data_IF_082856998850
#
_entry.id   IF_082856998850
#
_cell.length_a   1.000
_cell.length_b   1.000
_cell.length_c   1.000
_cell.angle_alpha   90.00
_cell.angle_beta   90.00
_cell.angle_gamma   90.00
#
_symmetry.space_group_name_H-M   'P 1'
#
loop_
_entity.id
_entity.type
_entity.pdbx_description
1 polymer ?
#
# COMPACT_ATOMS: atom_id res chain seq x y z
N UNK A 1 5.79 13.45 -32.79
CA UNK A 1 5.50 14.34 -31.84
C UNK A 1 6.50 15.17 -31.53
N UNK A 2 7.12 15.86 -31.00
CA UNK A 2 8.16 16.63 -30.39
C UNK A 2 7.83 17.41 -28.91
N UNK A 3 8.72 16.68 -28.33
CA UNK A 3 8.49 17.83 -26.71
C UNK A 3 9.50 19.26 -26.80
N UNK A 4 9.02 20.01 -26.31
CA UNK A 4 9.56 21.04 -25.78
C UNK A 4 10.14 21.25 -24.35
N UNK A 5 11.53 20.85 -24.35
CA UNK A 5 11.84 21.12 -22.59
C UNK A 5 12.51 22.59 -23.05
N UNK A 6 11.85 23.17 -21.77
CA UNK A 6 12.69 24.62 -21.89
C UNK A 6 13.23 24.40 -20.06
N UNK A 7 14.40 24.56 -19.67
CA UNK A 7 15.09 25.08 -18.65
C UNK A 7 15.14 26.30 -18.28
N UNK A 8 14.97 26.92 -17.52
CA UNK A 8 14.62 28.22 -16.82
C UNK A 8 15.85 28.27 -15.84
N UNK A 9 16.79 29.09 -16.14
CA UNK A 9 18.05 29.74 -15.24
C UNK A 9 17.30 30.68 -14.73
N UNK A 10 17.26 31.16 -13.41
CA UNK A 10 16.72 32.12 -12.96
C UNK A 10 17.86 33.60 -13.51
N UNK A 11 17.76 34.19 -13.72
CA UNK A 11 18.00 35.65 -14.47
C UNK A 11 18.72 36.09 -12.63
N UNK A 12 20.25 36.16 -12.64
CA UNK A 12 20.90 36.50 -11.05
C UNK A 12 21.36 37.74 -11.79
N UNK A 13 20.59 39.08 -11.45
CA UNK A 13 21.53 40.33 -11.72
C UNK A 13 22.25 40.62 -10.40
N UNK A 14 23.26 40.60 -10.03
CA UNK A 14 24.14 40.92 -9.17
C UNK A 14 23.98 42.24 -8.36
N UNK A 15 23.18 42.12 -6.66
CA UNK A 15 23.65 42.74 -6.10
C UNK A 15 24.17 42.35 -4.88
N UNK A 16 25.53 43.27 -3.76
CA UNK A 16 26.10 42.22 -2.61
C UNK A 16 25.45 41.90 -1.54
N UNK A 17 25.14 40.83 -0.77
CA UNK A 17 24.61 40.99 0.12
C UNK A 17 24.62 38.91 0.81
N UNK A 18 25.27 38.20 1.43
CA UNK A 18 25.34 36.84 1.80
C UNK A 18 23.58 36.80 2.45
N UNK A 19 23.09 35.86 1.81
CA UNK A 19 22.08 34.84 1.77
C UNK A 19 22.27 33.92 1.68
N UNK A 20 22.01 32.47 2.24
CA UNK A 20 22.18 31.11 2.08
C UNK A 20 21.07 30.82 1.16
N UNK A 21 21.10 31.38 -0.27
CA UNK A 21 19.78 30.92 -1.33
C UNK A 21 19.75 29.89 -1.51
N UNK A 22 18.63 28.71 -1.39
CA UNK A 22 18.14 27.40 -2.17
C UNK A 22 17.77 27.92 -3.82
N UNK A 23 19.04 27.50 -4.27
CA UNK A 23 18.32 27.70 -5.93
C UNK A 23 17.80 26.32 -5.97
N UNK A 24 16.46 27.03 -6.23
CA UNK A 24 15.75 25.52 -7.07
C UNK A 24 15.34 25.40 -8.37
N UNK A 25 16.22 24.18 -9.03
CA UNK A 25 16.25 24.32 -10.58
C UNK A 25 14.58 23.96 -11.00
N UNK A 26 14.19 24.47 -11.76
CA UNK A 26 12.97 24.26 -12.07
C UNK A 26 12.73 23.86 -14.02
N UNK A 27 11.88 22.56 -14.36
CA UNK A 27 11.87 22.04 -15.44
C UNK A 27 10.88 21.99 -15.99
N UNK A 28 10.30 22.48 -17.24
CA UNK A 28 8.85 22.78 -17.34
C UNK A 28 8.70 22.03 -19.15
N UNK A 29 7.49 21.01 -18.98
CA UNK A 29 7.54 20.39 -20.46
C UNK A 29 6.03 20.64 -20.69
N UNK A 30 5.58 20.96 -21.79
CA UNK A 30 4.20 21.22 -22.44
C UNK A 30 4.35 20.53 -23.63
N UNK A 31 3.51 19.68 -23.84
CA UNK A 31 2.72 19.22 -25.08
C UNK A 31 1.94 20.26 -25.65
N UNK A 32 2.28 20.23 -27.07
CA UNK A 32 2.19 21.42 -28.36
C UNK A 32 0.55 22.50 -27.84
N UNK A 33 -0.24 21.50 -27.44
CA UNK A 33 -1.85 22.11 -26.90
C UNK A 33 -2.52 21.60 -25.39
N UNK A 34 -2.01 21.06 -24.38
CA UNK A 34 -2.19 20.45 -23.34
C UNK A 34 -1.95 21.07 -22.25
N UNK A 35 -1.96 20.67 -21.36
CA UNK A 35 -1.76 20.48 -19.32
C UNK A 35 -0.36 20.41 -19.62
N UNK A 36 1.04 21.54 -18.62
CA UNK A 36 2.29 21.69 -18.49
C UNK A 36 2.23 21.03 -17.38
N UNK A 37 3.23 20.22 -17.85
CA UNK A 37 3.62 19.82 -16.38
C UNK A 37 5.04 20.42 -15.88
N UNK A 38 5.27 21.02 -14.63
CA UNK A 38 6.45 21.36 -14.01
C UNK A 38 6.87 20.43 -13.32
N UNK A 39 8.82 20.51 -13.04
CA UNK A 39 9.16 19.96 -11.60
C UNK A 39 10.48 20.50 -11.12
N UNK A 40 10.05 20.93 -9.76
CA UNK A 40 10.92 21.10 -8.77
C UNK A 40 11.44 20.35 -7.87
N UNK A 41 13.12 20.81 -7.08
CA UNK A 41 13.75 19.91 -6.50
C UNK A 41 13.70 21.14 -5.32
N UNK A 42 13.49 20.44 -4.54
CA UNK A 42 13.41 20.96 -3.03
C UNK A 42 13.96 20.28 -1.77
N UNK A 43 15.00 20.50 -1.03
CA UNK A 43 15.40 19.98 0.43
C UNK A 43 14.87 20.49 1.35
N UNK A 44 14.67 18.85 2.11
CA UNK A 44 13.81 18.95 3.18
C UNK A 44 14.77 18.26 4.05
N UNK A 45 14.34 18.49 5.35
CA UNK A 45 14.69 17.08 6.58
C UNK A 45 14.39 16.57 7.20
N UNK A 46 14.28 15.25 6.89
CA UNK A 46 13.53 13.96 7.75
C UNK A 46 13.52 13.95 9.36
N UNK A 47 12.52 13.66 10.21
CA UNK A 47 12.89 13.10 11.64
C UNK A 47 14.30 12.71 12.12
N UNK A 48 14.98 11.80 11.68
CA UNK A 48 15.96 11.96 11.86
C UNK A 48 17.68 12.84 11.78
N UNK A 49 16.63 13.64 10.79
CA UNK A 49 17.90 14.89 10.37
C UNK A 49 18.69 14.80 9.54
N UNK A 50 18.75 14.08 8.91
CA UNK A 50 19.07 13.26 6.97
C UNK A 50 18.46 14.72 6.29
N UNK A 51 19.06 15.26 5.13
CA UNK A 51 18.88 15.95 4.65
C UNK A 51 18.32 15.32 3.15
N UNK A 52 17.36 15.62 2.71
CA UNK A 52 16.91 14.97 1.39
C UNK A 52 16.66 15.71 0.82
N UNK A 53 16.40 15.58 -0.82
CA UNK A 53 16.15 16.22 -2.23
C UNK A 53 14.49 15.55 -2.34
N UNK A 54 13.53 16.31 -2.46
CA UNK A 54 12.02 16.07 -2.89
C UNK A 54 12.11 16.33 -4.14
N UNK A 55 11.58 15.54 -5.33
CA UNK A 55 11.32 16.42 -6.68
C UNK A 55 9.73 16.01 -6.93
N UNK A 56 9.30 17.41 -6.64
CA UNK A 56 7.96 17.96 -6.69
C UNK A 56 7.55 17.88 -8.45
N UNK A 57 5.96 17.12 -8.67
CA UNK A 57 5.88 17.17 -10.00
C UNK A 57 4.42 17.51 -9.80
N UNK A 58 4.24 18.92 -10.37
CA UNK A 58 3.06 19.46 -10.70
C UNK A 58 2.10 19.63 -12.22
N UNK A 59 0.92 19.14 -12.66
CA UNK A 59 0.60 19.29 -13.69
C UNK A 59 -0.53 20.73 -13.68
N UNK A 60 -0.71 21.49 -14.79
CA UNK A 60 -1.58 22.44 -14.69
C UNK A 60 -2.41 22.16 -15.94
N UNK A 61 -3.56 22.76 -15.75
CA UNK A 61 -4.49 22.81 -16.88
C UNK A 61 -4.16 24.51 -17.78
N UNK A 62 -4.93 24.59 -19.12
CA UNK A 62 -4.24 26.12 -19.78
C UNK A 62 -4.77 26.44 -18.99
N UNK A 63 -5.40 27.00 -18.13
CA UNK A 63 -5.23 27.92 -17.45
C UNK A 63 -4.72 27.93 -16.09
N UNK A 64 -3.78 27.38 -16.01
CA UNK A 64 -2.35 27.51 -14.56
C UNK A 64 -3.10 26.73 -13.37
N UNK A 65 -4.32 26.43 -13.46
CA UNK A 65 -4.57 25.81 -12.33
C UNK A 65 -3.95 24.52 -12.14
N UNK A 66 -3.40 23.57 -11.09
CA UNK A 66 -2.77 22.97 -10.66
C UNK A 66 -3.97 21.92 -10.38
N UNK A 67 -3.87 20.80 -11.13
CA UNK A 67 -4.95 19.76 -12.13
C UNK A 67 -4.46 17.97 -10.87
N UNK A 68 -3.19 18.00 -11.38
CA UNK A 68 -2.55 17.09 -10.28
C UNK A 68 -0.74 17.61 -9.31
N UNK A 69 -0.49 16.93 -8.65
CA UNK A 69 0.34 17.05 -8.06
C UNK A 69 0.88 15.79 -7.36
N UNK A 70 2.18 15.74 -7.26
CA UNK A 70 3.30 14.29 -6.52
C UNK A 70 4.40 14.41 -6.05
N UNK A 71 4.84 14.42 -5.36
CA UNK A 71 6.62 14.51 -4.59
C UNK A 71 7.14 13.00 -4.79
N UNK A 72 8.54 13.20 -5.49
CA UNK A 72 9.29 11.80 -4.98
C UNK A 72 10.22 12.29 -3.79
N UNK A 73 10.64 11.55 -2.74
CA UNK A 73 11.43 11.97 -1.78
C UNK A 73 12.15 10.65 -1.83
N UNK A 74 13.62 10.45 -1.72
CA UNK A 74 14.44 9.04 -1.39
C UNK A 74 15.07 9.29 -0.27
N UNK A 75 15.19 8.53 0.42
CA UNK A 75 16.01 8.43 1.85
C UNK A 75 16.73 6.92 2.01
N UNK A 76 17.61 7.01 2.70
CA UNK A 76 17.76 5.64 3.58
C UNK A 76 17.40 5.00 4.44
N UNK A 77 16.24 5.97 5.16
CA UNK A 77 15.44 5.81 6.30
C UNK A 77 13.91 5.80 5.65
N UNK A 78 13.10 4.99 6.86
CA UNK A 78 11.70 4.65 6.14
C UNK A 78 10.82 5.79 7.44
N UNK A 79 10.97 7.02 7.10
CA UNK A 79 10.57 8.09 7.47
C UNK A 79 9.68 9.29 6.92
N UNK A 80 8.99 9.75 7.08
CA UNK A 80 8.33 10.99 6.45
C UNK A 80 8.11 12.26 7.73
N UNK A 81 8.73 13.41 7.81
CA UNK A 81 8.59 14.65 8.53
C UNK A 81 7.51 15.36 8.23
N UNK A 82 7.46 16.65 8.82
CA UNK A 82 6.13 17.55 8.36
C UNK A 82 7.03 18.68 8.03
N UNK A 83 8.19 18.69 7.87
CA UNK A 83 9.38 19.51 6.98
C UNK A 83 9.05 19.37 5.64
N UNK A 84 9.55 18.01 5.49
CA UNK A 84 9.04 17.34 3.96
C UNK A 84 7.95 17.62 3.29
N UNK A 85 6.40 17.50 4.18
CA UNK A 85 5.43 17.59 3.51
C UNK A 85 5.10 19.20 3.40
N UNK A 86 5.56 19.93 4.17
CA UNK A 86 5.44 21.59 3.88
C UNK A 86 6.13 22.05 2.51
N UNK A 87 6.96 21.77 2.79
CA UNK A 87 7.93 22.33 1.56
C UNK A 87 8.18 21.49 -0.05
N UNK A 88 7.08 20.42 -0.09
CA UNK A 88 6.64 19.46 -0.99
C UNK A 88 5.18 20.38 -1.62
N UNK A 89 4.73 20.79 -0.37
CA UNK A 89 2.82 21.72 -0.56
C UNK A 89 3.16 23.18 -1.34
N UNK A 90 4.39 23.50 -0.59
CA UNK A 90 4.78 24.70 -0.86
C UNK A 90 5.32 24.70 -2.42
N UNK A 91 6.15 23.64 -2.60
CA UNK A 91 6.24 24.32 -4.05
C UNK A 91 5.26 23.51 -4.76
N UNK A 92 4.64 22.32 -4.77
CA UNK A 92 3.67 22.21 -5.56
C UNK A 92 2.35 23.40 -5.75
N UNK A 93 2.18 24.34 -4.69
CA UNK A 93 1.10 25.34 -5.14
C UNK A 93 -0.44 24.59 -4.54
N UNK A 94 -0.35 23.37 -3.97
CA UNK A 94 -1.80 22.71 -3.67
C UNK A 94 -2.09 21.18 -2.10
N UNK A 95 -2.71 22.01 -1.91
CA UNK A 95 -2.60 20.67 -0.20
C UNK A 95 -2.71 19.20 -0.67
N UNK A 96 -3.33 18.94 -2.40
CA UNK A 96 -3.78 17.76 -2.64
C UNK A 96 -2.53 17.29 -3.35
N UNK A 97 -1.66 16.80 -2.52
CA UNK A 97 -0.17 16.05 -2.89
C UNK A 97 0.35 14.44 -2.37
N UNK A 98 0.52 13.92 -3.84
CA UNK A 98 0.58 12.27 -2.85
C UNK A 98 2.04 12.81 -2.75
N UNK A 99 2.69 12.37 -2.15
CA UNK A 99 4.14 12.05 -1.88
C UNK A 99 4.00 10.26 -1.66
N UNK A 100 5.34 10.27 -2.73
CA UNK A 100 5.84 8.80 -2.62
C UNK A 100 8.00 8.97 -2.29
N UNK A 101 7.55 8.25 -0.96
CA UNK A 101 9.38 8.14 -0.51
C UNK A 101 9.52 6.64 -1.01
N UNK A 102 10.83 6.81 -1.89
CA UNK A 102 11.30 5.97 -1.94
C UNK A 102 12.74 5.92 -1.06
N UNK A 103 12.46 4.40 -0.39
CA UNK A 103 13.42 3.84 1.07
C UNK A 103 14.90 3.29 -0.27
N UNK A 104 16.05 3.50 -0.03
CA UNK A 104 17.17 2.90 -0.29
C UNK A 104 17.82 2.18 0.48
N UNK A 105 19.01 1.33 0.50
CA UNK A 105 19.90 0.90 0.91
C UNK A 105 21.28 1.82 0.96
N UNK A 106 22.29 1.90 1.27
CA UNK A 106 23.18 2.49 1.59
C UNK A 106 23.65 2.19 0.17
N UNK A 107 23.67 1.79 -0.87
CA UNK A 107 24.32 1.70 -2.43
C UNK A 107 23.05 2.69 -3.18
N UNK A 108 22.48 3.32 -2.72
CA UNK A 108 20.91 3.51 -3.49
C UNK A 108 20.16 2.94 -4.05
N UNK A 109 20.00 1.88 -3.61
CA UNK A 109 19.42 0.34 -4.55
C UNK A 109 17.62 0.32 -3.94
N UNK A 110 16.69 0.84 -4.36
CA UNK A 110 15.68 1.13 -4.00
C UNK A 110 14.75 -0.26 -3.06
N UNK A 111 14.90 -0.35 -1.74
CA UNK A 111 14.04 -1.50 -1.04
C UNK A 111 12.42 -1.83 -1.62
N UNK A 112 12.03 -0.51 -1.17
CA UNK A 112 10.53 -0.35 -1.53
C UNK A 112 10.21 1.24 -1.14
N UNK A 113 8.71 1.13 -2.09
CA UNK A 113 8.47 2.29 -1.95
C UNK A 113 7.12 2.60 -1.20
N UNK A 114 6.86 3.66 -0.45
CA UNK A 114 6.02 3.86 -0.06
C UNK A 114 5.14 5.44 0.03
N UNK A 115 3.66 5.65 -0.87
CA UNK A 115 3.09 6.64 -1.03
C UNK A 115 1.96 6.90 0.31
N UNK A 116 2.10 7.82 -0.11
CA UNK A 116 0.69 9.13 0.97
C UNK A 116 0.27 10.23 0.46
N UNK A 117 -0.75 10.40 0.99
CA UNK A 117 -1.32 11.75 0.50
C UNK A 117 -1.18 12.93 1.78
N UNK A 118 -0.48 13.84 1.43
CA UNK A 118 -0.88 14.94 2.63
C UNK A 118 -1.78 15.27 3.52
N UNK A 119 -2.61 15.42 3.21
CA UNK A 119 -4.00 15.03 3.73
C UNK A 119 -4.06 14.10 5.21
N UNK A 120 -3.44 12.82 4.54
CA UNK A 120 -3.48 11.30 5.57
C UNK A 120 -2.22 11.69 6.87
N UNK A 121 -1.23 12.77 6.57
CA UNK A 121 -0.36 13.15 8.15
C UNK A 121 -1.05 14.39 9.16
N UNK A 122 -2.07 14.12 9.70
CA UNK A 122 -2.86 15.14 10.61
C UNK A 122 -2.09 13.96 12.07
N UNK A 123 -1.75 15.04 13.08
CA UNK A 123 -1.27 14.63 14.20
C UNK A 123 -1.96 13.65 14.86
N UNK A 124 -1.57 12.61 15.23
CA UNK A 124 -2.33 11.25 16.12
C UNK A 124 -3.02 10.63 15.14
N UNK A 125 -2.88 10.87 13.25
CA UNK A 125 -3.69 9.47 12.53
C UNK A 125 -3.33 8.49 13.07
N UNK A 126 -4.36 7.76 12.27
CA UNK A 126 -3.94 6.01 12.70
C UNK A 126 -4.33 5.83 11.32
N UNK A 127 -3.06 4.91 10.74
CA UNK A 127 -2.81 5.33 9.41
C UNK A 127 -2.51 3.33 9.03
N UNK A 128 -2.76 2.37 8.19
CA UNK A 128 -3.02 1.21 8.03
C UNK A 128 -1.97 1.38 6.52
N UNK A 129 -0.87 -0.22 6.29
CA UNK A 129 -0.22 -0.27 5.27
C UNK A 129 -0.66 -1.05 4.52
N UNK A 130 -1.51 -0.67 3.19
CA UNK A 130 -1.68 -1.73 1.69
C UNK A 130 -0.53 -1.89 1.08
N UNK A 131 -0.53 -2.86 -0.16
CA UNK A 131 0.51 -3.35 -0.85
C UNK A 131 0.12 -2.88 -2.06
N UNK A 132 0.57 -2.29 -3.21
CA UNK A 132 -0.13 -1.91 -4.65
C UNK A 132 0.46 -2.31 -5.50
N UNK A 133 -0.21 -2.99 -6.13
CA UNK A 133 0.04 -3.67 -7.44
C UNK A 133 0.17 -2.33 -8.80
N UNK A 134 1.08 -1.86 -9.11
CA UNK A 134 1.63 -0.34 -9.70
C UNK A 134 0.53 -0.46 -11.47
N UNK A 135 0.70 -2.03 -11.48
CA UNK A 135 -0.10 -1.98 -12.95
C UNK A 135 -1.89 -1.75 -13.29
N UNK A 136 -2.16 -2.59 -11.90
CA UNK A 136 -3.41 -2.07 -11.49
C UNK A 136 -4.35 -1.77 -10.41
N UNK A 137 -3.87 -1.35 -9.84
CA UNK A 137 -4.08 -0.43 -8.86
C UNK A 137 -4.47 -1.15 -8.13
N UNK A 138 -4.63 -2.86 -7.99
CA UNK A 138 -5.01 -3.33 -6.65
C UNK A 138 -4.05 -2.86 -5.65
N UNK A 139 -5.22 -3.34 -4.21
CA UNK A 139 -4.67 -2.97 -2.69
C UNK A 139 -4.73 -4.05 -1.90
N UNK A 140 -3.55 -4.75 -1.75
CA UNK A 140 -3.76 -5.95 -0.35
C UNK A 140 -3.37 -5.54 0.59
N UNK A 141 -3.74 -6.38 2.11
CA UNK A 141 -3.51 -6.43 3.18
C UNK A 141 -1.77 -6.97 2.95
N UNK A 142 -1.08 -5.96 4.19
CA UNK A 142 0.61 -6.47 4.29
C UNK A 142 0.49 -6.87 5.80
N UNK A 143 0.00 -6.23 6.85
CA UNK A 143 0.28 -6.46 8.32
C UNK A 143 -1.05 -6.14 8.75
N UNK A 144 -1.28 -6.08 10.40
CA UNK A 144 -2.18 -6.02 11.17
C UNK A 144 -1.64 -4.94 12.25
N UNK A 145 -0.13 -4.20 11.70
CA UNK A 145 0.15 -2.95 12.45
C UNK A 145 -0.36 -1.68 12.01
N UNK A 146 -0.73 -1.09 12.83
CA UNK A 146 -1.12 0.64 12.81
C UNK A 146 0.19 2.03 12.90
N UNK A 147 -0.06 2.73 11.93
CA UNK A 147 1.25 3.55 11.91
C UNK A 147 0.38 5.22 12.35
N UNK A 148 1.15 5.26 13.62
CA UNK A 148 0.78 6.62 13.97
C UNK A 148 1.39 7.32 13.53
N UNK A 149 0.91 8.62 12.91
CA UNK A 149 1.12 9.93 13.05
C UNK A 149 1.61 10.75 14.54
N UNK A 150 3.12 10.85 14.83
CA UNK A 150 3.88 11.53 16.05
C UNK A 150 2.83 12.97 15.62
N UNK A 151 3.48 13.77 17.74
CA UNK A 151 2.92 15.09 17.62
C UNK A 151 3.22 15.75 16.91
N UNK A 152 4.67 15.69 16.17
CA UNK A 152 5.37 16.44 15.45
C UNK A 152 4.93 16.50 13.91
N UNK A 153 3.75 15.28 13.75
CA UNK A 153 3.47 15.19 12.16
C UNK A 153 4.57 14.26 11.76
N UNK A 154 5.13 13.99 12.18
CA UNK A 154 6.37 12.59 11.38
C UNK A 154 5.49 11.29 11.56
N UNK A 155 5.99 10.54 10.60
CA UNK A 155 5.70 9.08 10.87
C UNK A 155 7.04 8.11 10.02
N UNK A 156 6.91 6.97 10.60
CA UNK A 156 8.02 6.22 10.59
C UNK A 156 7.33 4.75 10.00
N UNK A 157 7.51 3.71 9.57
CA UNK A 157 7.30 3.11 8.61
C UNK A 157 8.17 1.63 8.50
N UNK A 158 8.46 0.58 9.02
CA UNK A 158 9.53 -0.22 8.48
C UNK A 158 8.66 -1.42 7.57
N UNK A 159 8.88 -2.11 6.43
CA UNK A 159 8.54 -2.54 5.04
C UNK A 159 8.92 -3.52 4.88
N UNK A 160 8.54 -4.83 4.52
CA UNK A 160 9.58 -5.81 3.88
C UNK A 160 10.30 -5.14 2.43
N UNK A 161 11.57 -5.40 2.06
CA UNK A 161 11.57 -5.19 0.52
C UNK A 161 10.83 -5.92 -0.61
N UNK A 162 10.89 -5.16 -1.67
CA UNK A 162 10.46 -5.89 -2.87
C UNK A 162 8.89 -5.70 -3.52
N UNK A 163 8.46 -4.73 -3.08
CA UNK A 163 7.05 -4.44 -2.69
C UNK A 163 6.58 -2.53 -2.69
N UNK A 164 5.26 -2.34 -3.43
CA UNK A 164 5.16 -0.81 -3.16
C UNK A 164 4.03 -0.53 -2.63
N UNK A 165 4.18 0.02 -1.10
CA UNK A 165 3.10 0.24 -0.03
C UNK A 165 2.43 1.71 -0.31
N UNK A 166 1.40 1.50 0.01
CA UNK A 166 0.58 2.90 0.64
C UNK A 166 -0.10 3.07 1.85
N UNK A 167 0.58 4.24 2.70
CA UNK A 167 -0.19 4.33 3.62
C UNK A 167 -1.72 5.02 3.81
N UNK A 168 -2.56 4.21 4.18
CA UNK A 168 -3.86 4.49 4.14
C UNK A 168 -4.69 4.87 5.40
N UNK A 169 -5.70 5.60 5.18
CA UNK A 169 -6.90 5.45 6.35
C UNK A 169 -7.58 4.58 7.12
N UNK A 170 -7.52 4.41 8.21
CA UNK A 170 -8.20 2.92 8.63
C UNK A 170 -9.27 2.88 7.74
N UNK A 171 -10.41 3.64 7.43
CA UNK A 171 -11.21 3.76 6.58
C UNK A 171 -11.52 3.02 5.53
N UNK A 172 -10.18 3.48 4.51
CA UNK A 172 -10.03 2.70 3.57
C UNK A 172 -9.20 1.45 3.75
N UNK A 173 -8.52 1.30 4.05
CA UNK A 173 -7.97 -0.33 5.20
C UNK A 173 -9.34 -1.22 5.06
N UNK A 174 -10.08 -0.49 6.08
CA UNK A 174 -11.42 -1.50 6.04
C UNK A 174 -12.17 -1.65 4.74
N UNK A 175 -12.31 -1.00 3.56
CA UNK A 175 -12.63 -1.12 2.44
C UNK A 175 -11.74 -2.60 1.70
N UNK A 176 -10.41 -2.22 1.76
CA UNK A 176 -9.56 -3.50 1.15
C UNK A 176 -10.09 -4.89 1.95
N UNK A 177 -9.69 -4.37 3.21
CA UNK A 177 -10.33 -6.06 3.86
C UNK A 177 -11.72 -6.31 3.74
N UNK A 178 -12.91 -5.67 3.61
CA UNK A 178 -13.92 -6.25 3.15
C UNK A 178 -14.10 -7.11 2.23
N UNK A 179 -13.08 -6.35 1.01
CA UNK A 179 -13.03 -6.84 -0.34
C UNK A 179 -12.23 -8.11 -0.31
N UNK A 180 -11.30 -8.37 1.06
CA UNK A 180 -11.09 -9.73 0.69
C UNK A 180 -11.86 -10.38 1.20
N UNK A 181 -11.99 -10.34 2.24
CA UNK A 181 -13.32 -11.13 3.16
C UNK A 181 -14.43 -11.93 2.46
N UNK A 182 -14.77 -10.59 1.28
CA UNK A 182 -15.71 -11.10 0.37
C UNK A 182 -15.28 -12.64 -0.47
N UNK A 183 -14.29 -12.59 -1.30
CA UNK A 183 -13.73 -13.71 -1.60
C UNK A 183 -13.62 -14.85 -0.98
N UNK A 184 -13.35 -14.88 0.71
CA UNK A 184 -13.46 -16.04 1.42
C UNK A 184 -14.20 -17.06 1.06
N UNK A 185 -14.29 -17.82 0.61
CA UNK A 185 -15.47 -19.21 0.17
C UNK A 185 -14.92 -20.35 -0.12
N UNK A 186 -15.74 -21.17 0.12
CA UNK A 186 -15.87 -22.55 -0.10
C UNK A 186 -16.08 -22.61 -1.34
N UNK A 187 -15.22 -23.75 -2.21
CA UNK A 187 -15.98 -24.44 -3.69
C UNK A 187 -16.90 -24.87 -3.78
N UNK A 188 -17.27 -25.91 -2.61
CA UNK A 188 -18.19 -26.42 -2.49
C UNK A 188 -18.89 -26.72 -0.98
N UNK A 189 -20.19 -26.82 -0.76
CA UNK A 189 -20.63 -26.72 0.68
C UNK A 189 -21.39 -27.80 1.34
N UNK A 190 -21.18 -28.98 0.25
CA UNK A 190 -21.61 -30.23 1.13
C UNK A 190 -21.06 -31.04 -0.05
N UNK A 191 -20.65 -32.35 0.12
CA UNK A 191 -20.25 -34.04 -0.59
C UNK A 191 -20.74 -34.90 0.31
N UNK A 192 -20.63 -36.10 -0.88
CA UNK A 192 -20.84 -37.31 0.09
C UNK A 192 -19.94 -38.25 -0.32
N UNK A 193 -19.87 -38.92 0.66
CA UNK A 193 -18.17 -39.90 0.23
C UNK A 193 -18.67 -41.35 1.36
N UNK A 194 -17.89 -42.37 0.46
CA UNK A 194 -18.51 -43.49 1.04
C UNK A 194 -17.11 -43.56 2.27
N UNK A 195 -17.15 -44.41 3.30
CA UNK A 195 -15.98 -44.69 4.59
C UNK A 195 -14.77 -45.36 3.71
N UNK A 196 -13.85 -44.66 3.93
CA UNK A 196 -12.21 -45.10 3.80
C UNK A 196 -12.02 -44.18 2.21
N UNK A 197 -13.10 -43.41 2.05
CA UNK A 197 -12.72 -42.59 0.81
C UNK A 197 -12.45 -42.01 1.00
N UNK A 198 -11.28 -40.52 0.19
CA UNK A 198 -10.90 -39.54 0.50
C UNK A 198 -11.77 -38.03 -0.05
N UNK A 199 -11.76 -36.97 0.11
CA UNK A 199 -12.75 -35.62 -0.54
C UNK A 199 -11.58 -34.56 0.31
N UNK A 200 -11.90 -33.15 -0.16
CA UNK A 200 -11.34 -31.95 -0.07
C UNK A 200 -12.02 -30.95 0.25
N UNK A 201 -11.62 -30.27 1.25
CA UNK A 201 -12.61 -28.68 1.53
C UNK A 201 -11.74 -27.95 0.80
N UNK A 202 -12.08 -27.54 -0.23
CA UNK A 202 -11.30 -26.48 -1.25
C UNK A 202 -12.14 -24.99 -1.05
N UNK A 203 -10.98 -23.91 -0.73
CA UNK A 203 -11.40 -22.67 -1.05
C UNK A 203 -11.32 -22.38 -2.23
N UNK A 204 -12.13 -21.18 -2.54
CA UNK A 204 -12.90 -20.56 -3.76
C UNK A 204 -11.42 -20.08 -4.45
N UNK A 205 -11.29 -20.15 -5.88
CA UNK A 205 -10.57 -20.08 -6.42
C UNK A 205 -10.31 -18.37 -6.65
N UNK A 206 -11.13 -17.79 -6.96
CA UNK A 206 -11.46 -16.25 -6.10
C UNK A 206 -10.45 -15.79 -5.39
N UNK A 207 -10.13 -16.23 -4.03
CA UNK A 207 -10.01 -16.07 -2.85
C UNK A 207 -8.13 -15.37 -3.21
N UNK A 208 -7.87 -14.16 -3.14
CA UNK A 208 -6.67 -13.42 -3.33
C UNK A 208 -5.25 -14.80 -2.01
N UNK A 209 -4.68 -15.09 -2.39
CA UNK A 209 -4.15 -15.37 -1.22
C UNK A 209 -2.34 -14.45 -0.81
N UNK A 210 -2.31 -13.23 -1.47
CA UNK A 210 -1.84 -12.12 -1.30
C UNK A 210 -2.52 -11.42 0.34
N UNK A 211 -3.49 -11.61 0.15
CA UNK A 211 -4.20 -11.29 1.51
C UNK A 211 -4.51 -12.16 2.59
N UNK A 212 -3.97 -13.60 2.15
CA UNK A 212 -4.08 -14.49 3.22
C UNK A 212 -2.67 -15.14 4.04
N UNK A 213 -2.87 -15.03 5.40
CA UNK A 213 -1.74 -15.23 6.42
C UNK A 213 -1.81 -16.39 6.61
N UNK A 214 -2.87 -17.19 7.00
CA UNK A 214 -2.88 -18.78 7.24
C UNK A 214 -3.96 -19.36 7.37
N UNK A 215 -4.55 -20.45 6.82
CA UNK A 215 -5.39 -21.11 6.93
C UNK A 215 -5.29 -22.15 7.66
N UNK A 216 -6.21 -22.69 8.83
CA UNK A 216 -6.62 -23.71 9.51
C UNK A 216 -7.77 -24.68 8.94
N UNK A 217 -7.84 -26.05 9.49
CA UNK A 217 -8.90 -26.74 9.18
C UNK A 217 -9.16 -27.48 10.37
N UNK A 218 -10.97 -27.52 10.73
CA UNK A 218 -10.95 -28.29 11.71
C UNK A 218 -12.51 -29.24 11.32
N UNK A 219 -12.22 -30.71 12.04
CA UNK A 219 -13.36 -31.23 11.72
C UNK A 219 -14.29 -31.36 13.11
N UNK A 220 -15.76 -31.08 12.48
CA UNK A 220 -16.62 -31.36 13.95
C UNK A 220 -16.73 -32.02 14.66
N UNK A 221 -16.24 -33.60 13.83
CA UNK A 221 -16.41 -34.99 14.73
C UNK A 221 -15.36 -35.98 14.03
N UNK A 222 -13.97 -36.27 14.48
CA UNK A 222 -13.35 -36.63 13.85
C UNK A 222 -13.43 -38.25 13.81
N UNK A 223 -14.44 -38.68 14.56
CA UNK A 223 -14.56 -40.06 14.67
C UNK A 223 -15.96 -40.47 13.19
N UNK A 224 -16.62 -39.49 13.04
CA UNK A 224 -16.77 -39.36 11.30
C UNK A 224 -16.31 -38.92 10.04
N UNK A 225 -15.55 -37.82 10.45
CA UNK A 225 -14.60 -37.74 9.29
C UNK A 225 -13.25 -37.12 9.81
N UNK A 226 -12.21 -37.05 9.20
CA UNK A 226 -10.85 -35.97 9.77
C UNK A 226 -10.55 -35.57 8.40
N UNK A 227 -10.03 -34.12 9.04
CA UNK A 227 -9.19 -33.34 7.89
C UNK A 227 -7.87 -33.15 8.42
N UNK A 228 -6.82 -33.03 7.49
CA UNK A 228 -5.75 -32.69 7.80
C UNK A 228 -5.02 -30.93 7.67
N UNK A 229 -3.67 -30.67 7.45
CA UNK A 229 -3.35 -29.09 7.16
C UNK A 229 -3.14 -28.74 5.48
N UNK A 230 -3.68 -29.42 5.11
CA UNK A 230 -3.83 -29.54 3.64
C UNK A 230 -5.02 -29.30 2.67
N UNK A 231 -6.16 -29.60 4.25
CA UNK A 231 -7.63 -29.28 4.04
C UNK A 231 -8.32 -30.95 3.14
N UNK A 232 -7.26 -31.91 3.17
CA UNK A 232 -7.97 -33.06 2.58
C UNK A 232 -8.72 -33.82 3.73
N UNK A 233 -9.72 -34.44 3.39
CA UNK A 233 -10.84 -35.18 4.21
C UNK A 233 -10.73 -36.39 4.27
N UNK A 234 -11.08 -37.38 5.08
CA UNK A 234 -10.60 -38.79 5.03
C UNK A 234 -12.03 -39.26 6.05
N UNK A 235 -13.21 -39.91 5.23
CA UNK A 235 -13.99 -40.14 6.10
C UNK A 235 -14.23 -41.57 6.33
N UNK A 236 -14.21 -41.90 7.56
CA UNK A 236 -14.24 -43.03 8.58
C UNK A 236 -15.63 -43.80 8.92
N UNK A 237 -16.52 -42.97 9.58
CA UNK A 237 -18.13 -43.70 9.90
C UNK A 237 -18.71 -42.98 9.05
N UNK A 238 -20.02 -43.71 8.76
CA UNK A 238 -21.13 -43.34 8.66
C UNK A 238 -22.01 -42.18 9.43
N UNK A 239 -22.29 -41.40 8.94
CA UNK A 239 -22.61 -39.97 9.94
C UNK A 239 -22.65 -39.01 9.13
N UNK A 240 -23.15 -37.56 9.25
CA UNK A 240 -22.84 -36.24 8.85
C UNK A 240 -21.41 -35.38 9.91
N UNK A 241 -21.12 -34.38 9.38
CA UNK A 241 -19.73 -33.98 10.21
C UNK A 241 -19.62 -32.77 9.15
N UNK A 242 -19.61 -31.49 10.05
CA UNK A 242 -19.11 -29.92 9.76
C UNK A 242 -17.76 -30.04 9.45
N UNK A 243 -17.24 -29.62 8.20
CA UNK A 243 -15.84 -28.92 8.46
C UNK A 243 -15.52 -28.36 7.79
N UNK A 244 -14.75 -27.15 8.73
CA UNK A 244 -14.49 -25.76 8.99
C UNK A 244 -13.10 -25.59 8.65
N UNK A 245 -13.02 -24.55 7.34
CA UNK A 245 -11.80 -23.88 7.31
C UNK A 245 -11.52 -22.31 7.62
N UNK A 246 -10.93 -21.91 8.84
CA UNK A 246 -10.50 -20.40 9.12
C UNK A 246 -9.65 -20.01 8.60
N UNK A 247 -9.84 -18.95 7.35
CA UNK A 247 -8.68 -17.99 6.78
C UNK A 247 -8.81 -16.84 8.15
N UNK A 248 -7.54 -16.62 8.36
CA UNK A 248 -6.84 -15.44 8.90
C UNK A 248 -5.65 -14.13 7.58
N UNK A 249 -6.16 -13.76 7.30
CA UNK A 249 -5.86 -13.05 6.56
C UNK A 249 -4.80 -11.91 7.08
N UNK A 250 -4.11 -11.48 6.60
CA UNK A 250 -2.36 -10.41 6.84
C UNK A 250 -2.97 -9.20 7.78
N UNK A 251 -3.87 -8.97 8.01
CA UNK A 251 -3.97 -7.49 9.05
C UNK A 251 -4.97 -8.18 10.59
N UNK A 252 -4.68 -10.01 10.34
CA UNK A 252 -5.04 -10.67 11.55
C UNK A 252 -6.80 -10.20 11.65
N UNK A 253 -7.57 -10.11 10.74
CA UNK A 253 -9.03 -10.47 10.70
C UNK A 253 -8.94 -12.29 10.15
N UNK A 254 -10.74 -12.28 11.02
CA UNK A 254 -10.75 -14.05 10.44
C UNK A 254 -11.59 -14.47 9.78
N UNK A 255 -12.14 -15.39 8.80
CA UNK A 255 -13.07 -15.87 8.49
C UNK A 255 -13.30 -17.25 8.22
N UNK A 256 -14.43 -17.78 8.66
CA UNK A 256 -14.48 -19.12 9.08
C UNK A 256 -15.50 -19.66 7.93
N UNK A 257 -15.33 -20.55 6.91
CA UNK A 257 -16.41 -21.12 6.09
C UNK A 257 -16.22 -22.84 6.05
N UNK A 258 -17.39 -23.13 5.89
CA UNK A 258 -17.45 -24.76 5.84
C UNK A 258 -18.29 -25.42 4.86
N UNK A 259 -18.26 -27.14 5.05
CA UNK A 259 -18.18 -27.94 4.14
C UNK A 259 -18.86 -29.08 4.80
N UNK A 260 -20.09 -29.01 4.34
CA UNK A 260 -20.82 -30.52 5.20
C UNK A 260 -20.62 -31.80 4.39
N UNK A 261 -20.02 -32.55 5.49
CA UNK A 261 -19.79 -34.17 4.53
C UNK A 261 -20.62 -35.27 4.86
N UNK A 262 -21.31 -35.86 4.48
CA UNK A 262 -22.04 -36.71 4.64
C UNK A 262 -21.35 -38.38 4.19
N UNK A 263 -21.71 -38.98 4.96
CA UNK A 263 -20.51 -40.85 4.89
C UNK A 263 -21.07 -41.38 5.01
N UNK A 264 -21.41 -42.08 3.79
CA UNK A 264 -22.69 -43.37 3.51
C UNK A 264 -21.75 -44.25 3.88
#
# INVERSE_FOLDING_TARGET
MQWRIKQQAGDNKDDNGSNSGSSSDTTVTTPDDKDTTETKNVTATTPSGEKVEATVTTTKDSNGNVTDASATVTSTKAELSTDVVAKVVEAAGTDQVTIKTAVTDANGKTQYTVTTTAKNLTENAKLKVVAVDQTTGEKTLVNAKTYKVNKDGSITFDLPAGADYELVSTAEAKTVEKAALKTVKVKKTSASVKAGKKTSIQLSSKLNMDNVKKVTYISGKKSVATVNKNGKITAKKKGSVTVKAKVTLKNGTTKTVSMKIKVK
#
